data_IF_856382718799
#
_entry.id   IF_856382718799
#
_cell.length_a   1.000
_cell.length_b   1.000
_cell.length_c   1.000
_cell.angle_alpha   90.00
_cell.angle_beta   90.00
_cell.angle_gamma   90.00
#
_symmetry.space_group_name_H-M   'P 1'
#
loop_
_entity.id
_entity.type
_entity.pdbx_description
1 polymer ?
#
# COMPACT_ATOMS: atom_id res chain seq x y z
N UNK A 1 -3.33 -16.74 -9.90
CA UNK A 1 -2.19 -16.21 -9.76
C UNK A 1 -2.33 -15.68 -8.38
N UNK A 2 -1.88 -15.43 -7.03
CA UNK A 2 -2.24 -14.53 -6.29
C UNK A 2 -0.93 -13.06 -6.49
N UNK A 3 -1.77 -12.30 -7.02
CA UNK A 3 -1.00 -10.73 -7.29
C UNK A 3 -1.20 -10.05 -5.70
N UNK A 4 0.12 -10.09 -5.49
CA UNK A 4 0.44 -9.83 -4.06
C UNK A 4 0.45 -7.87 -4.09
N UNK A 5 -0.48 -7.31 -3.28
CA UNK A 5 0.21 -5.90 -3.45
C UNK A 5 1.37 -5.65 -3.37
N UNK A 6 2.14 -6.45 -2.94
CA UNK A 6 3.86 -5.81 -3.44
C UNK A 6 4.38 -5.43 -4.51
N UNK A 7 3.78 -6.39 -5.62
CA UNK A 7 4.24 -6.33 -6.96
C UNK A 7 3.15 -5.36 -7.32
N UNK A 8 2.04 -5.26 -7.18
CA UNK A 8 1.38 -3.49 -7.52
C UNK A 8 1.97 -2.24 -7.13
N UNK A 9 2.75 -2.29 -5.93
CA UNK A 9 3.21 -1.57 -5.25
C UNK A 9 4.88 -1.47 -5.92
N UNK A 10 5.25 -2.54 -6.83
CA UNK A 10 6.73 -2.48 -7.46
C UNK A 10 6.78 -2.36 -8.72
N UNK A 11 5.27 -2.30 -9.24
CA UNK A 11 5.25 -2.05 -10.72
C UNK A 11 4.68 -0.34 -10.84
N UNK A 12 4.05 0.06 -9.55
CA UNK A 12 4.08 1.52 -9.56
C UNK A 12 5.26 2.36 -9.13
N UNK A 13 6.08 1.80 -7.93
CA UNK A 13 7.05 2.38 -7.87
C UNK A 13 8.38 2.16 -8.63
N UNK A 14 8.14 1.32 -9.26
CA UNK A 14 9.14 0.57 -10.35
C UNK A 14 10.16 -0.50 -10.22
N UNK A 15 10.27 -0.95 -8.63
CA UNK A 15 10.72 -1.75 -7.95
C UNK A 15 10.64 -2.33 -7.07
N UNK A 16 10.65 -3.06 -6.72
CA UNK A 16 10.73 -4.04 -4.93
C UNK A 16 11.85 -3.08 -4.32
N UNK A 17 13.20 -3.08 -4.82
CA UNK A 17 13.82 -2.00 -4.35
C UNK A 17 13.59 -1.28 -4.01
N UNK A 18 12.85 -0.20 -4.93
CA UNK A 18 13.13 0.98 -4.41
C UNK A 18 11.58 1.22 -3.00
N UNK A 19 10.58 0.17 -2.98
CA UNK A 19 9.58 -0.21 -2.04
C UNK A 19 10.17 -0.36 -0.45
N UNK A 20 11.48 -1.40 -0.77
CA UNK A 20 12.04 -1.54 0.47
C UNK A 20 12.63 -0.21 0.80
N UNK A 21 13.45 0.71 0.05
CA UNK A 21 14.01 1.98 0.53
C UNK A 21 13.03 2.47 0.89
N UNK A 22 12.06 3.03 0.57
CA UNK A 22 10.75 3.51 1.20
C UNK A 22 10.07 3.43 2.53
N UNK A 23 10.33 2.02 2.73
CA UNK A 23 10.08 1.40 4.46
C UNK A 23 11.00 1.67 4.90
N UNK A 24 12.34 1.93 4.55
CA UNK A 24 13.45 1.78 5.43
C UNK A 24 13.78 0.38 5.50
N UNK A 25 13.54 -0.95 5.03
CA UNK A 25 13.64 -1.87 4.86
C UNK A 25 14.88 -2.61 4.61
N UNK A 26 15.58 -3.92 4.73
CA UNK A 26 16.25 -4.33 3.80
C UNK A 26 15.55 -5.33 2.89
N UNK A 27 15.58 -5.20 1.66
CA UNK A 27 15.19 -6.08 0.30
C UNK A 27 14.64 -7.60 0.42
N UNK A 28 15.45 -8.60 1.47
CA UNK A 28 14.87 -9.94 1.95
C UNK A 28 13.91 -10.12 3.03
N UNK A 29 14.03 -8.53 3.76
CA UNK A 29 12.90 -8.47 4.44
C UNK A 29 10.80 -8.23 3.99
N UNK A 30 11.24 -8.17 2.56
CA UNK A 30 9.86 -8.07 1.91
C UNK A 30 9.12 -9.24 1.30
N UNK A 31 10.52 -10.37 1.51
CA UNK A 31 9.70 -11.91 1.07
C UNK A 31 9.10 -12.43 2.40
N UNK A 32 9.42 -11.67 3.55
CA UNK A 32 8.69 -12.26 4.22
C UNK A 32 7.22 -11.66 4.77
N UNK A 33 6.74 -11.07 4.08
CA UNK A 33 5.23 -9.97 4.13
C UNK A 33 4.98 -10.67 3.74
N UNK A 34 3.90 -11.25 4.22
CA UNK A 34 2.60 -12.12 3.99
C UNK A 34 1.75 -10.83 3.51
N UNK A 35 1.71 -9.51 4.34
CA UNK A 35 1.18 -8.31 4.23
C UNK A 35 1.57 -7.37 4.44
N UNK A 36 1.52 -6.47 4.18
CA UNK A 36 2.28 -4.92 4.70
C UNK A 36 2.26 -4.26 6.01
N UNK A 37 3.23 -4.25 6.88
CA UNK A 37 3.02 -3.82 8.26
C UNK A 37 2.49 -2.31 8.28
N UNK A 38 1.80 -2.39 9.09
CA UNK A 38 0.78 -0.95 9.23
C UNK A 38 1.17 0.25 9.10
N UNK A 39 2.72 0.02 10.07
CA UNK A 39 3.32 1.28 10.30
C UNK A 39 3.45 1.84 9.01
N UNK A 40 3.97 1.04 8.11
CA UNK A 40 4.64 1.39 6.29
C UNK A 40 3.76 1.90 5.67
N UNK A 41 2.33 1.49 6.13
CA UNK A 41 1.19 1.81 4.97
C UNK A 41 1.11 3.07 4.50
N UNK A 42 1.25 4.33 5.49
CA UNK A 42 1.10 5.60 5.11
C UNK A 42 2.17 5.77 4.69
N UNK A 43 3.15 5.51 4.80
CA UNK A 43 4.69 5.53 4.20
C UNK A 43 4.96 5.44 2.44
N UNK A 44 4.24 4.34 2.22
CA UNK A 44 4.04 3.34 1.10
C UNK A 44 2.94 4.46 0.03
N UNK A 45 2.04 4.50 0.37
CA UNK A 45 0.38 6.00 0.40
C UNK A 45 1.40 6.79 -0.25
N UNK A 46 1.95 7.29 0.83
CA UNK A 46 2.73 9.04 0.34
C UNK A 46 3.45 8.68 -0.73
N UNK A 47 4.49 7.45 -1.02
CA UNK A 47 5.04 7.58 -2.14
C UNK A 47 4.64 6.89 -3.07
N UNK A 48 3.66 6.04 -3.11
CA UNK A 48 2.52 5.64 -4.18
C UNK A 48 2.15 7.07 -4.98
N UNK A 49 1.68 7.72 -3.81
CA UNK A 49 1.09 9.11 -4.99
C UNK A 49 1.84 10.56 -4.83
N UNK A 50 3.17 10.48 -4.37
CA UNK A 50 4.12 10.82 -5.17
C UNK A 50 4.56 10.59 -6.82
N UNK A 51 4.33 9.19 -6.81
CA UNK A 51 4.56 8.86 -8.14
C UNK A 51 3.46 8.43 -9.00
N UNK A 52 2.11 9.15 -8.78
CA UNK A 52 0.98 8.96 -9.40
C UNK A 52 -0.07 7.95 -9.60
N UNK A 53 0.77 6.90 -8.69
CA UNK A 53 -0.18 5.87 -8.36
C UNK A 53 -1.88 5.99 -7.49
N UNK A 54 -2.21 4.71 -7.85
CA UNK A 54 -3.91 4.96 -6.93
C UNK A 54 -3.75 3.74 -5.96
N UNK A 55 -2.41 3.30 -5.26
CA UNK A 55 -2.70 2.52 -4.52
C UNK A 55 -2.70 2.86 -3.15
N UNK A 56 -4.23 2.30 -2.58
CA UNK A 56 -4.35 3.35 -1.15
C UNK A 56 -4.37 2.26 0.14
N UNK A 57 -3.97 2.87 1.08
CA UNK A 57 -3.89 1.72 2.47
C UNK A 57 -5.30 1.06 2.71
N UNK A 58 -6.33 1.45 2.30
CA UNK A 58 -7.99 0.35 2.20
C UNK A 58 -7.25 -0.93 1.44
N UNK A 59 -6.69 -0.66 0.47
CA UNK A 59 -6.17 -2.44 -1.02
C UNK A 59 -4.94 -2.71 -0.04
N UNK A 60 -4.18 -2.29 0.62
CA UNK A 60 -2.74 -2.97 1.40
C UNK A 60 -3.31 -3.51 2.48
N UNK A 61 -4.65 -3.18 3.58
CA UNK A 61 -4.80 -3.34 4.71
C UNK A 61 -6.51 -3.29 5.06
N UNK A 62 -6.91 -3.79 4.25
CA UNK A 62 -8.46 -4.03 4.26
C UNK A 62 -9.05 -4.62 5.64
N UNK A 63 -8.03 -5.42 6.23
CA UNK A 63 -8.09 -5.73 7.91
C UNK A 63 -8.13 -5.08 8.63
N UNK A 64 -7.00 -3.57 9.12
CA UNK A 64 -7.06 -2.50 9.62
C UNK A 64 -8.27 -1.32 9.42
N UNK A 65 -7.87 -0.91 8.30
CA UNK A 65 -8.86 -0.20 7.90
C UNK A 65 -10.06 0.04 6.98
N UNK A 66 -10.88 -1.50 7.20
CA UNK A 66 -12.08 -1.65 6.45
C UNK A 66 -11.67 -1.23 4.61
N UNK A 67 -12.90 -0.79 4.81
CA UNK A 67 -13.47 -0.38 2.79
C UNK A 67 -13.04 1.36 2.73
N UNK A 68 -12.34 1.71 1.55
CA UNK A 68 -12.36 2.55 1.30
C UNK A 68 -13.55 3.75 1.31
N UNK A 69 -13.69 4.96 2.16
CA UNK A 69 -14.66 5.79 2.00
C UNK A 69 -14.97 6.58 0.79
N UNK A 70 -14.44 6.45 -0.23
CA UNK A 70 -14.73 6.56 -1.48
C UNK A 70 -15.81 5.78 -1.94
N UNK A 71 -16.05 4.71 -1.16
CA UNK A 71 -17.54 3.85 -1.53
C UNK A 71 -18.60 4.69 -0.45
N UNK A 72 -18.58 5.75 0.75
CA UNK A 72 -19.47 5.68 1.42
C UNK A 72 -19.54 7.77 1.42
N UNK A 73 -18.87 8.30 0.48
CA UNK A 73 -19.38 9.60 0.21
C UNK A 73 -20.76 10.02 -0.25
N UNK A 74 -21.86 9.27 -0.12
CA UNK A 74 -22.60 10.07 -0.18
C UNK A 74 -23.94 9.49 0.96
N UNK A 75 -23.13 9.29 2.27
CA UNK A 75 -24.50 9.24 3.26
C UNK A 75 -23.64 10.57 3.96
N UNK A 76 -24.51 11.68 3.48
CA UNK A 76 -24.40 13.18 4.01
C UNK A 76 -25.65 12.85 5.61
N UNK A 77 -24.78 13.49 6.71
CA UNK A 77 -25.36 13.21 7.81
C UNK A 77 -25.62 15.02 8.06
N UNK A 78 -26.92 15.08 8.22
CA UNK A 78 -27.17 16.26 8.22
C UNK A 78 -27.23 17.28 9.91
#
# INVERSE_FOLDING_TARGET
MAISILDDLAECLGSQAKVARVCNVKPPSLHGWVRVPARHVLKLEAAVRAEGGTIDRYSMRPDIYGQSPESTEQASVA
#
